data_IF_787088743175
#
_entry.id   IF_787088743175
#
_cell.length_a   1.000
_cell.length_b   1.000
_cell.length_c   1.000
_cell.angle_alpha   90.00
_cell.angle_beta   90.00
_cell.angle_gamma   90.00
#
_symmetry.space_group_name_H-M   'P 1'
#
loop_
_entity.id
_entity.type
_entity.pdbx_description
1 polymer ?
#
# COMPACT_ATOMS: atom_id res chain seq x y z
N UNK A 1 2.69 21.97 -9.37
CA UNK A 1 2.42 22.28 -11.21
C UNK A 1 2.37 20.41 -11.66
N UNK A 2 1.51 20.05 -12.02
CA UNK A 2 1.20 18.69 -12.30
C UNK A 2 1.68 19.22 -13.75
N UNK A 3 2.62 18.54 -14.06
CA UNK A 3 2.94 18.17 -15.20
C UNK A 3 1.96 17.96 -16.56
N UNK A 4 1.46 18.37 -17.74
CA UNK A 4 0.33 17.84 -18.27
C UNK A 4 1.03 16.45 -19.22
N UNK A 5 0.05 15.88 -19.30
CA UNK A 5 0.26 14.41 -19.98
C UNK A 5 1.16 14.96 -21.18
N UNK A 6 1.69 15.91 -21.74
CA UNK A 6 1.87 16.16 -23.21
C UNK A 6 3.50 16.77 -22.83
N UNK A 7 4.11 16.95 -21.28
CA UNK A 7 5.09 17.11 -21.06
C UNK A 7 5.49 15.77 -20.65
N UNK A 8 5.28 14.85 -20.29
CA UNK A 8 5.41 13.31 -19.52
C UNK A 8 5.67 12.67 -21.19
N UNK A 9 5.57 12.82 -22.36
CA UNK A 9 5.68 12.18 -23.44
C UNK A 9 6.38 12.86 -24.28
N UNK A 10 7.36 13.57 -24.00
CA UNK A 10 8.40 14.21 -24.53
C UNK A 10 9.53 13.60 -24.14
N UNK A 11 10.46 12.97 -24.79
CA UNK A 11 11.60 12.09 -24.75
C UNK A 11 12.71 13.24 -24.26
N UNK A 12 12.44 14.72 -24.32
CA UNK A 12 13.83 15.56 -24.24
C UNK A 12 13.36 15.99 -22.94
N UNK A 13 12.28 16.14 -21.84
CA UNK A 13 12.32 15.93 -20.68
C UNK A 13 12.45 14.99 -19.60
N UNK A 14 11.84 13.81 -20.30
CA UNK A 14 11.85 12.64 -19.44
C UNK A 14 13.09 11.34 -20.15
N UNK A 15 13.96 11.55 -19.89
CA UNK A 15 15.12 10.25 -19.98
C UNK A 15 14.95 9.13 -19.41
N UNK A 16 14.37 8.33 -20.03
CA UNK A 16 14.12 7.05 -19.17
C UNK A 16 15.25 6.23 -18.75
N UNK A 17 15.15 5.80 -17.46
CA UNK A 17 16.70 4.67 -17.67
C UNK A 17 16.41 3.54 -18.47
N UNK A 18 17.79 3.05 -18.28
CA UNK A 18 18.31 2.05 -19.64
C UNK A 18 18.78 1.02 -18.08
N UNK A 19 18.42 -0.26 -18.07
CA UNK A 19 18.88 -1.22 -17.51
C UNK A 19 20.03 -1.90 -18.12
N UNK A 20 21.44 -1.89 -17.30
CA UNK A 20 22.63 -2.56 -17.49
C UNK A 20 22.44 -3.81 -18.38
N UNK A 21 22.81 -4.36 -19.52
CA UNK A 21 23.30 -5.05 -20.14
C UNK A 21 23.66 -6.69 -19.39
N UNK A 22 23.85 -7.58 -19.63
CA UNK A 22 24.44 -8.53 -19.56
C UNK A 22 25.43 -8.33 -19.40
N UNK A 23 27.08 -8.49 -18.92
CA UNK A 23 28.48 -8.02 -19.09
C UNK A 23 29.41 -9.24 -18.70
N UNK A 24 28.75 -10.17 -17.77
CA UNK A 24 29.52 -11.35 -17.31
C UNK A 24 29.02 -12.53 -18.13
N UNK A 25 28.96 -13.87 -18.50
CA UNK A 25 28.81 -14.83 -18.04
C UNK A 25 27.83 -15.44 -19.45
N UNK A 26 26.74 -16.13 -19.20
CA UNK A 26 25.67 -16.76 -20.63
C UNK A 26 24.30 -16.39 -19.45
N UNK A 27 23.62 -17.18 -20.73
CA UNK A 27 22.10 -17.20 -19.92
C UNK A 27 22.19 -18.07 -18.80
N UNK A 28 23.13 -19.12 -19.04
CA UNK A 28 23.24 -20.39 -17.38
C UNK A 28 23.75 -19.91 -16.24
N UNK A 29 25.11 -19.19 -16.56
CA UNK A 29 25.65 -18.64 -15.36
C UNK A 29 25.32 -17.05 -15.15
N UNK A 30 24.60 -16.50 -15.80
CA UNK A 30 23.89 -14.94 -15.20
C UNK A 30 22.76 -14.67 -15.66
N UNK A 31 21.53 -15.73 -15.47
CA UNK A 31 20.48 -15.52 -16.39
C UNK A 31 19.70 -14.38 -16.48
N UNK A 32 19.23 -13.87 -17.72
CA UNK A 32 17.88 -12.55 -17.41
C UNK A 32 17.12 -11.95 -16.64
N UNK A 33 16.75 -11.17 -15.83
CA UNK A 33 15.50 -11.10 -14.81
C UNK A 33 14.21 -11.41 -15.22
N UNK A 34 14.02 -12.33 -14.26
CA UNK A 34 12.69 -12.86 -14.51
C UNK A 34 11.44 -12.46 -14.81
N UNK A 35 11.33 -10.81 -14.91
CA UNK A 35 10.67 -9.39 -15.24
C UNK A 35 10.64 -9.03 -16.63
N UNK A 36 11.63 -9.29 -17.21
CA UNK A 36 11.93 -9.00 -18.84
C UNK A 36 10.93 -9.96 -19.70
N UNK A 37 10.05 -9.13 -20.25
CA UNK A 37 9.17 -10.13 -20.89
C UNK A 37 7.62 -9.90 -20.45
N UNK A 38 7.55 -9.75 -18.94
CA UNK A 38 6.28 -10.11 -18.35
C UNK A 38 5.96 -8.54 -17.98
N UNK A 39 4.79 -8.89 -17.39
CA UNK A 39 3.96 -7.69 -16.57
C UNK A 39 4.44 -7.69 -15.42
N UNK A 40 5.13 -6.19 -15.23
CA UNK A 40 5.49 -5.71 -13.27
C UNK A 40 3.60 -5.62 -12.99
N UNK A 41 4.36 -6.42 -12.09
CA UNK A 41 2.59 -6.23 -11.06
C UNK A 41 3.05 -5.24 -9.62
N UNK A 42 4.42 -5.44 -9.48
CA UNK A 42 5.03 -4.31 -8.35
C UNK A 42 6.22 -3.96 -8.18
N UNK A 43 7.06 -2.84 -7.18
CA UNK A 43 8.06 -2.43 -8.12
C UNK A 43 8.34 -1.12 -6.52
N UNK A 44 9.26 -1.83 -5.73
CA UNK A 44 9.79 -0.85 -4.28
C UNK A 44 11.19 -0.80 -4.08
N UNK A 45 11.55 -0.40 -3.47
CA UNK A 45 12.58 -0.29 -2.65
C UNK A 45 13.12 -1.15 -1.39
N UNK A 46 14.25 -2.04 -1.51
CA UNK A 46 14.24 -2.87 -0.04
C UNK A 46 16.08 -2.74 0.15
N UNK A 47 16.44 -2.68 1.00
CA UNK A 47 17.78 -3.24 1.36
C UNK A 47 18.48 -2.33 0.45
N UNK A 48 18.55 -1.04 -0.05
CA UNK A 48 19.27 -0.61 -0.88
C UNK A 48 19.45 -1.34 -2.29
N UNK A 49 17.91 -2.08 -2.77
CA UNK A 49 18.11 -2.41 -4.05
C UNK A 49 16.62 -2.38 -4.54
N UNK A 50 16.85 -1.80 -5.95
CA UNK A 50 15.42 -2.22 -6.65
C UNK A 50 14.50 -3.34 -6.48
N UNK A 51 13.08 -3.43 -6.11
CA UNK A 51 12.90 -4.95 -6.20
C UNK A 51 11.78 -5.04 -7.64
N UNK A 52 11.86 -5.79 -8.16
CA UNK A 52 10.61 -5.90 -9.58
C UNK A 52 9.95 -6.99 -9.26
N UNK A 53 8.45 -6.92 -8.87
CA UNK A 53 7.62 -8.63 -9.22
C UNK A 53 7.15 -8.70 -10.49
N UNK A 54 7.07 -9.78 -10.85
CA UNK A 54 6.47 -10.49 -12.11
C UNK A 54 5.76 -11.14 -11.80
N UNK A 55 4.37 -11.69 -11.10
CA UNK A 55 3.71 -12.43 -11.25
C UNK A 55 4.24 -13.05 -9.46
N UNK A 56 4.39 -14.17 -8.83
CA UNK A 56 5.39 -15.17 -8.03
C UNK A 56 6.95 -14.63 -7.62
N UNK A 57 7.52 -14.00 -8.61
CA UNK A 57 8.88 -13.53 -8.70
C UNK A 57 9.52 -12.50 -8.45
N UNK A 58 10.34 -12.13 -7.38
CA UNK A 58 10.74 -11.24 -7.41
C UNK A 58 12.80 -11.15 -7.46
N UNK A 59 12.81 -9.96 -8.36
CA UNK A 59 13.98 -10.02 -9.05
C UNK A 59 14.62 -8.46 -8.02
N UNK A 60 15.62 -8.58 -7.24
CA UNK A 60 16.05 -7.31 -6.92
C UNK A 60 17.40 -7.04 -7.49
N UNK A 61 17.32 -5.81 -7.70
CA UNK A 61 19.15 -5.61 -8.45
C UNK A 61 20.10 -5.40 -7.38
N UNK A 62 21.31 -5.44 -8.08
CA UNK A 62 22.80 -5.23 -7.27
C UNK A 62 22.47 -3.86 -6.30
N UNK A 63 23.27 -4.19 -4.58
CA UNK A 63 23.42 -3.13 -3.93
C UNK A 63 24.07 -1.52 -4.60
N UNK A 64 23.07 -0.87 -4.41
CA UNK A 64 23.06 0.65 -4.63
C UNK A 64 23.54 1.01 -6.20
N UNK A 65 23.33 -0.07 -6.86
CA UNK A 65 23.37 -0.19 -8.44
C UNK A 65 21.78 -0.64 -9.02
N UNK A 66 20.79 0.23 -9.27
CA UNK A 66 19.37 0.05 -9.18
C UNK A 66 18.77 -0.65 -10.41
N UNK A 67 19.88 -0.25 -11.71
CA UNK A 67 19.58 -0.72 -12.83
C UNK A 67 20.37 -1.84 -13.20
N UNK A 68 21.08 -2.76 -12.75
CA UNK A 68 21.75 -3.90 -12.78
C UNK A 68 21.03 -5.14 -11.96
N UNK A 69 20.62 -5.74 -13.17
CA UNK A 69 19.99 -7.25 -12.66
C UNK A 69 20.52 -8.60 -12.83
N UNK A 70 21.70 -8.51 -13.94
CA UNK A 70 22.70 -9.31 -14.06
C UNK A 70 23.88 -9.49 -13.06
N UNK A 71 24.33 -10.68 -12.92
CA UNK A 71 25.51 -10.85 -12.11
C UNK A 71 26.53 -10.20 -12.17
N UNK A 72 27.41 -9.88 -11.59
CA UNK A 72 28.86 -9.26 -11.68
C UNK A 72 30.00 -10.23 -11.86
N UNK A 73 29.66 -11.58 -11.14
CA UNK A 73 31.08 -12.18 -11.60
C UNK A 73 30.80 -13.83 -11.82
N UNK A 74 30.93 -14.60 -12.16
CA UNK A 74 30.64 -15.96 -12.66
C UNK A 74 30.96 -17.22 -11.81
N UNK A 75 32.47 -16.75 -11.17
CA UNK A 75 33.36 -17.69 -10.43
C UNK A 75 32.89 -17.70 -9.13
N UNK A 76 32.27 -16.66 -8.25
CA UNK A 76 31.55 -16.42 -7.27
C UNK A 76 30.66 -15.10 -7.02
N UNK A 77 29.21 -15.85 -6.48
CA UNK A 77 28.42 -14.54 -6.05
C UNK A 77 28.55 -14.11 -4.70
N UNK A 78 29.11 -12.54 -5.10
CA UNK A 78 29.08 -11.43 -4.34
C UNK A 78 27.97 -11.08 -3.35
N UNK A 79 27.67 -10.86 -2.13
CA UNK A 79 26.97 -10.78 -1.54
C UNK A 79 26.26 -9.48 -2.04
N UNK A 80 26.94 -8.45 -2.75
CA UNK A 80 25.89 -6.89 -3.30
C UNK A 80 25.26 -7.77 -4.68
N UNK A 81 25.30 -8.89 -5.41
CA UNK A 81 25.03 -9.51 -6.57
C UNK A 81 23.27 -9.49 -6.42
N UNK A 82 22.52 -9.44 -7.76
CA UNK A 82 21.26 -9.15 -7.60
C UNK A 82 20.73 -10.71 -7.78
N UNK A 83 19.71 -10.61 -6.85
CA UNK A 83 18.84 -12.11 -6.41
C UNK A 83 17.50 -11.98 -6.71
N UNK A 84 17.30 -13.26 -7.34
CA UNK A 84 16.06 -13.72 -7.73
C UNK A 84 15.36 -14.57 -7.04
N UNK A 85 14.16 -14.23 -6.09
CA UNK A 85 13.31 -15.15 -5.83
C UNK A 85 12.25 -15.70 -6.22
N UNK A 86 11.51 -16.76 -5.41
CA UNK A 86 10.43 -17.19 -5.86
C UNK A 86 9.83 -17.48 -4.71
N UNK A 87 8.18 -16.82 -4.59
CA UNK A 87 7.42 -17.00 -3.81
C UNK A 87 6.89 -18.36 -4.07
N UNK A 88 7.06 -19.34 -2.64
CA UNK A 88 6.82 -20.67 -2.89
C UNK A 88 5.51 -21.09 -1.89
N UNK A 89 4.39 -21.42 -2.78
CA UNK A 89 2.92 -21.76 -2.02
C UNK A 89 2.48 -21.59 -3.42
N UNK A 90 2.08 -20.85 -4.37
CA UNK A 90 1.12 -20.67 -5.56
C UNK A 90 2.20 -20.17 -6.93
N UNK A 91 1.98 -21.13 -7.40
CA UNK A 91 2.52 -20.80 -9.08
C UNK A 91 1.84 -19.83 -9.99
N UNK A 92 0.14 -19.40 -9.34
CA UNK A 92 0.03 -18.74 -9.76
C UNK A 92 -0.40 -17.60 -9.22
N UNK A 93 -0.12 -17.07 -8.10
CA UNK A 93 0.19 -16.20 -7.24
C UNK A 93 0.61 -14.53 -7.87
N UNK A 94 -0.58 -13.45 -7.55
CA UNK A 94 0.77 -12.13 -8.40
C UNK A 94 0.89 -11.70 -7.34
N UNK A 95 1.81 -11.09 -6.61
CA UNK A 95 2.18 -9.89 -5.51
C UNK A 95 1.99 -8.95 -6.32
N UNK A 96 1.11 -8.19 -5.56
CA UNK A 96 0.88 -6.46 -5.97
C UNK A 96 0.92 -5.77 -5.20
N UNK A 97 1.47 -5.26 -3.57
CA UNK A 97 1.47 -4.68 -2.61
C UNK A 97 2.59 -5.56 -1.84
N UNK A 98 3.50 -4.08 -1.13
CA UNK A 98 4.36 -4.40 0.55
C UNK A 98 4.31 -3.45 0.85
N UNK A 99 4.99 -3.45 1.91
CA UNK A 99 5.35 -2.87 3.25
C UNK A 99 6.23 -3.20 3.67
N UNK A 100 7.29 -2.49 4.11
CA UNK A 100 8.40 -2.63 4.94
C UNK A 100 7.85 -2.41 6.45
N UNK A 101 8.25 -3.53 7.28
CA UNK A 101 7.75 -3.83 8.46
C UNK A 101 8.36 -4.48 9.45
N UNK A 102 8.96 -4.03 10.58
CA UNK A 102 10.24 -4.43 11.80
C UNK A 102 11.33 -5.30 10.60
N UNK A 103 12.12 -4.05 9.72
CA UNK A 103 13.15 -4.61 8.92
C UNK A 103 12.54 -5.46 8.06
N UNK A 104 11.69 -6.46 8.28
CA UNK A 104 11.14 -7.28 7.11
C UNK A 104 10.84 -6.42 5.75
N UNK A 105 10.35 -7.53 4.89
CA UNK A 105 9.78 -6.89 3.49
C UNK A 105 8.61 -7.87 3.17
N UNK A 106 8.04 -7.45 3.84
CA UNK A 106 5.72 -8.06 3.75
C UNK A 106 5.47 -7.90 2.40
N UNK A 107 5.17 -8.88 1.79
CA UNK A 107 4.42 -8.64 0.18
C UNK A 107 2.71 -9.57 0.22
N UNK A 108 2.50 -8.90 -0.55
CA UNK A 108 0.63 -8.93 -0.62
C UNK A 108 0.54 -9.73 -1.79
N UNK A 109 0.24 -10.93 -2.04
CA UNK A 109 -0.46 -11.77 -3.07
C UNK A 109 -1.90 -11.86 -3.61
N UNK A 110 -2.52 -12.16 -4.51
CA UNK A 110 -3.76 -12.01 -4.70
C UNK A 110 -4.50 -13.63 -3.73
N UNK A 111 -3.61 -14.15 -3.37
CA UNK A 111 -4.01 -15.53 -2.57
C UNK A 111 -3.42 -16.03 -1.31
N UNK A 112 -2.11 -15.29 -1.76
CA UNK A 112 -1.36 -15.14 0.15
C UNK A 112 -0.42 -14.06 0.33
N UNK A 113 -0.24 -13.89 1.32
CA UNK A 113 1.09 -13.21 1.73
C UNK A 113 2.45 -13.49 2.42
N UNK A 114 3.59 -12.78 1.89
CA UNK A 114 5.02 -13.25 2.19
C UNK A 114 5.76 -12.41 2.73
N UNK A 115 6.42 -13.21 3.74
CA UNK A 115 7.74 -12.29 4.28
C UNK A 115 9.34 -12.24 3.53
N UNK A 116 10.04 -11.47 3.85
CA UNK A 116 11.27 -12.00 3.61
C UNK A 116 12.31 -11.06 4.43
N UNK A 117 12.59 -11.81 5.23
CA UNK A 117 13.38 -11.59 6.63
C UNK A 117 14.40 -10.20 6.14
N UNK A 118 14.45 -9.13 6.67
CA UNK A 118 15.41 -8.01 6.52
C UNK A 118 16.49 -8.00 7.61
N UNK A 119 16.63 -8.48 8.73
CA UNK A 119 16.81 -8.49 9.79
C UNK A 119 19.40 -8.99 9.40
N UNK A 120 19.19 -10.11 8.33
CA UNK A 120 20.12 -10.07 7.71
C UNK A 120 20.56 -9.21 6.41
N UNK A 121 21.12 -9.39 6.02
CA UNK A 121 21.51 -8.88 4.30
C UNK A 121 21.19 -9.66 3.58
N UNK A 122 19.99 -9.59 2.96
CA UNK A 122 19.39 -10.52 1.58
C UNK A 122 20.72 -10.30 0.31
N UNK A 123 21.21 -11.80 0.49
CA UNK A 123 22.25 -12.27 -0.54
C UNK A 123 21.29 -13.51 -1.26
N UNK A 124 22.33 -14.05 -2.46
CA UNK A 124 21.78 -15.13 -3.06
C UNK A 124 21.22 -16.39 -2.52
N UNK A 125 22.16 -16.41 -1.07
CA UNK A 125 22.77 -17.80 -0.65
C UNK A 125 21.53 -17.53 0.86
N UNK A 126 21.20 -15.97 1.38
CA UNK A 126 20.24 -15.80 3.04
C UNK A 126 18.75 -15.66 2.04
N UNK A 127 18.68 -15.43 1.19
CA UNK A 127 17.66 -14.76 0.56
C UNK A 127 16.41 -15.92 0.71
N UNK A 128 14.99 -15.68 1.64
CA UNK A 128 14.18 -17.05 1.15
C UNK A 128 12.45 -15.88 0.98
N UNK A 129 11.85 -16.57 0.69
CA UNK A 129 10.17 -15.81 0.91
C UNK A 129 9.67 -17.24 1.78
N UNK A 130 8.71 -16.70 3.06
CA UNK A 130 8.08 -17.44 3.85
C UNK A 130 7.07 -16.57 3.68
N UNK A 131 5.71 -17.70 3.35
CA UNK A 131 4.61 -17.69 3.64
C UNK A 131 4.04 -17.65 4.66
N UNK A 132 3.42 -16.06 4.70
CA UNK A 132 2.82 -15.49 6.32
C UNK A 132 1.54 -16.00 6.73
N UNK A 133 1.00 -15.90 5.51
CA UNK A 133 -0.56 -16.13 5.77
C UNK A 133 -1.10 -16.86 4.46
N UNK A 134 -2.17 -16.97 4.54
CA UNK A 134 -3.06 -17.97 2.96
C UNK A 134 -5.01 -16.98 3.21
N UNK A 135 -4.42 -15.70 3.38
CA UNK A 135 -5.76 -14.57 2.83
C UNK A 135 -5.83 -14.06 1.38
N UNK A 136 -6.82 -14.84 0.70
CA UNK A 136 -7.45 -14.49 -0.71
C UNK A 136 -7.75 -13.32 -0.69
N UNK A 137 -7.62 -12.47 -1.58
CA UNK A 137 -8.64 -11.07 -2.22
C UNK A 137 -8.32 -10.13 -1.18
N UNK A 138 -7.03 -10.34 -0.81
CA UNK A 138 -6.18 -9.23 0.15
C UNK A 138 -5.62 -7.69 -0.51
N UNK A 139 -5.85 -7.84 -2.12
CA UNK A 139 -4.98 -6.99 -2.76
C UNK A 139 -5.68 -6.13 -3.87
N UNK A 140 -7.18 -5.43 -3.59
CA UNK A 140 -7.52 -4.59 -3.72
C UNK A 140 -7.23 -3.02 -3.08
N UNK A 141 -6.23 -2.78 -2.10
CA UNK A 141 -5.40 -1.58 -2.19
C UNK A 141 -4.27 -1.85 -1.20
N UNK A 142 -3.77 -0.67 -1.36
CA UNK A 142 -2.21 -1.10 -0.37
C UNK A 142 -2.40 -1.43 1.07
N UNK A 143 -1.69 -1.67 2.09
CA UNK A 143 -1.89 -2.22 3.10
C UNK A 143 -1.57 -1.15 3.95
N UNK A 144 -2.45 -0.29 4.59
CA UNK A 144 -2.05 0.53 5.89
C UNK A 144 -0.51 0.18 7.17
N UNK A 145 -0.05 0.89 7.30
CA UNK A 145 1.13 1.14 8.33
C UNK A 145 1.29 1.80 9.21
N UNK A 146 1.70 1.47 10.58
CA UNK A 146 2.23 2.07 11.63
C UNK A 146 3.50 1.52 12.08
N UNK A 147 3.69 2.45 13.35
CA UNK A 147 5.08 1.84 14.19
C UNK A 147 4.84 0.41 14.86
N UNK A 148 4.02 -0.11 14.98
CA UNK A 148 4.16 -1.73 15.24
C UNK A 148 2.78 -2.55 14.56
N UNK A 149 2.03 -2.03 14.02
CA UNK A 149 1.05 -2.63 13.33
C UNK A 149 1.09 -2.34 11.61
N UNK A 150 0.60 -3.69 11.10
CA UNK A 150 0.25 -3.57 9.81
C UNK A 150 -1.07 -3.80 9.35
N UNK A 151 -2.46 -2.92 8.61
CA UNK A 151 -3.68 -3.04 8.28
C UNK A 151 -3.24 -3.36 7.42
N UNK A 152 -4.55 -4.31 6.56
CA UNK A 152 -4.86 -4.80 4.87
C UNK A 152 -6.38 -5.17 5.21
N UNK A 153 -6.92 -4.85 3.80
CA UNK A 153 -8.40 -5.19 3.89
C UNK A 153 -8.59 -6.50 2.53
N UNK A 154 -9.13 -6.87 2.92
CA UNK A 154 -9.78 -8.31 2.10
C UNK A 154 -10.95 -7.86 1.89
N UNK A 155 -11.26 -8.49 0.48
CA UNK A 155 -12.75 -8.42 -0.32
C UNK A 155 -13.48 -10.00 0.32
N UNK A 156 -14.77 -9.82 0.26
CA UNK A 156 -15.76 -10.34 0.53
C UNK A 156 -16.88 -10.39 0.02
N UNK A 157 -17.54 -11.28 -0.56
CA UNK A 157 -18.55 -11.27 -1.48
C UNK A 157 -19.76 -9.85 -0.80
N UNK A 158 -19.57 -8.62 -1.64
CA UNK A 158 -20.89 -7.54 -1.14
C UNK A 158 -19.92 -7.23 0.27
N UNK A 159 -19.55 -7.38 0.88
CA UNK A 159 -18.35 -6.52 1.72
C UNK A 159 -16.82 -6.66 1.86
N UNK A 160 -16.33 -5.62 2.44
CA UNK A 160 -15.19 -5.64 2.95
C UNK A 160 -14.65 -6.32 4.22
N UNK A 161 -13.45 -6.90 4.23
CA UNK A 161 -12.92 -7.15 6.04
C UNK A 161 -11.22 -6.61 6.34
N UNK A 162 -11.10 -6.41 7.01
CA UNK A 162 -10.01 -5.34 7.34
C UNK A 162 -9.76 -6.36 9.06
N UNK A 163 -8.67 -6.53 8.46
CA UNK A 163 -7.41 -7.39 9.18
C UNK A 163 -6.05 -6.69 9.60
N UNK A 164 -5.78 -6.97 10.82
CA UNK A 164 -4.80 -6.91 11.51
C UNK A 164 -4.16 -7.74 11.91
N UNK A 165 -2.59 -7.19 11.48
CA UNK A 165 -1.60 -8.26 11.27
C UNK A 165 -0.58 -7.53 12.78
N UNK A 166 -0.33 -8.20 13.53
CA UNK A 166 0.63 -8.57 14.48
C UNK A 166 2.03 -9.62 14.43
N UNK A 167 2.66 -8.75 13.96
CA UNK A 167 4.12 -9.63 14.01
C UNK A 167 4.65 -9.51 15.29
N UNK A 168 4.68 -11.07 15.78
CA UNK A 168 4.80 -11.47 17.16
C UNK A 168 6.45 -11.43 17.33
N UNK A 169 6.89 -11.86 18.74
CA UNK A 169 8.55 -11.92 18.60
C UNK A 169 9.49 -12.77 17.91
N UNK A 170 9.04 -13.77 17.03
CA UNK A 170 9.58 -14.73 16.45
C UNK A 170 9.16 -14.28 15.40
N UNK A 171 9.97 -14.12 14.02
CA UNK A 171 10.24 -13.80 12.76
C UNK A 171 8.84 -14.94 12.00
N UNK A 172 8.32 -15.92 12.32
CA UNK A 172 7.93 -17.19 11.68
C UNK A 172 6.21 -17.12 11.76
N UNK A 173 6.01 -15.88 12.95
CA UNK A 173 4.57 -16.40 13.51
C UNK A 173 3.64 -14.77 12.88
N UNK A 174 2.99 -14.69 12.01
CA UNK A 174 2.49 -13.37 11.95
C UNK A 174 0.98 -13.76 12.62
N UNK A 175 0.20 -13.13 13.33
CA UNK A 175 -0.94 -13.40 13.95
C UNK A 175 -1.75 -12.28 13.35
N UNK A 176 -2.95 -13.05 12.49
CA UNK A 176 -3.64 -11.97 11.77
C UNK A 176 -5.43 -12.24 12.90
N UNK A 177 -5.74 -11.11 13.17
CA UNK A 177 -6.62 -10.27 13.49
C UNK A 177 -7.65 -9.84 12.80
N UNK A 178 -9.39 -10.35 12.57
CA UNK A 178 -10.37 -9.72 11.97
C UNK A 178 -10.93 -8.33 13.11
N UNK A 179 -10.70 -7.27 12.08
CA UNK A 179 -10.87 -6.12 13.43
C UNK A 179 -12.91 -5.73 12.92
N UNK A 180 -13.29 -6.30 11.81
CA UNK A 180 -14.86 -6.28 11.92
C UNK A 180 -15.66 -8.04 11.96
N UNK A 181 -15.32 -8.86 12.87
CA UNK A 181 -15.80 -10.37 12.56
C UNK A 181 -17.28 -10.30 12.97
N UNK A 182 -17.29 -9.53 13.95
CA UNK A 182 -19.07 -9.12 14.26
C UNK A 182 -19.68 -8.23 13.67
N UNK A 183 -19.27 -7.52 12.72
CA UNK A 183 -20.20 -6.76 11.54
C UNK A 183 -19.65 -6.83 10.32
N UNK A 184 -20.46 -8.32 10.09
CA UNK A 184 -20.29 -8.59 8.42
C UNK A 184 -20.39 -8.08 7.36
N UNK A 185 -21.45 -7.00 7.29
CA UNK A 185 -21.66 -6.35 6.25
C UNK A 185 -22.07 -4.56 6.54
N UNK A 186 -21.06 -4.39 7.29
CA UNK A 186 -20.08 -2.89 8.36
C UNK A 186 -19.44 -2.12 7.02
N UNK A 187 -18.74 -3.06 6.14
CA UNK A 187 -17.96 -2.18 5.17
C UNK A 187 -18.36 -2.63 3.75
N UNK A 188 -19.14 -2.06 2.86
CA UNK A 188 -19.63 -2.72 1.88
C UNK A 188 -19.25 -2.31 0.81
N UNK A 189 -19.06 -3.08 0.14
CA UNK A 189 -18.05 -3.35 -1.25
C UNK A 189 -16.53 -3.57 -1.35
N UNK A 190 -15.82 -3.19 -1.37
CA UNK A 190 -14.27 -3.14 -1.81
C UNK A 190 -13.39 -2.68 -0.97
N UNK A 191 -12.29 -2.84 -0.50
CA UNK A 191 -11.18 -2.06 0.42
C UNK A 191 -10.91 -0.81 -0.88
N UNK A 192 -10.69 0.41 -0.62
CA UNK A 192 -10.53 1.11 -1.78
C UNK A 192 -8.71 1.82 -1.55
N UNK A 193 -9.00 1.60 0.21
CA UNK A 193 -7.59 2.71 0.92
C UNK A 193 -7.81 2.46 2.48
N UNK A 194 -6.65 2.34 2.90
CA UNK A 194 -6.42 2.03 4.52
C UNK A 194 -5.17 3.51 4.70
N UNK A 195 -5.49 3.54 5.60
CA UNK A 195 -4.76 4.55 6.63
C UNK A 195 -4.74 4.82 7.62
N UNK A 196 -3.74 4.23 8.28
CA UNK A 196 -3.34 4.11 9.33
C UNK A 196 -2.44 5.48 10.51
N UNK A 197 -3.23 5.82 11.52
CA UNK A 197 -2.82 7.13 12.26
C UNK A 197 -2.50 6.80 13.33
N UNK A 198 -0.87 6.49 14.05
CA UNK A 198 -1.17 6.22 15.33
C UNK A 198 -0.83 7.31 16.36
N UNK A 199 -1.60 8.36 16.51
CA UNK A 199 -1.85 8.81 17.61
C UNK A 199 -2.51 10.07 16.94
N UNK A 200 -4.04 9.95 17.57
CA UNK A 200 -4.87 8.65 17.86
C UNK A 200 -4.58 7.31 17.49
N UNK A 201 -4.37 6.11 17.99
CA UNK A 201 -4.43 5.17 17.24
C UNK A 201 -6.06 5.13 16.42
N UNK A 202 -5.96 5.05 15.18
CA UNK A 202 -6.88 4.86 13.77
C UNK A 202 -6.70 4.66 13.24
N UNK A 203 -7.70 3.83 12.55
CA UNK A 203 -7.51 3.14 11.22
C UNK A 203 -8.74 4.07 10.50
N UNK A 204 -8.35 4.96 9.33
CA UNK A 204 -9.57 4.98 7.94
C UNK A 204 -9.56 4.07 7.16
N UNK A 205 -10.88 3.78 6.96
CA UNK A 205 -11.03 2.47 5.63
C UNK A 205 -12.10 3.51 4.78
N UNK A 206 -11.50 3.41 3.82
CA UNK A 206 -12.69 3.54 2.14
C UNK A 206 -12.78 2.76 1.80
N UNK A 207 -14.08 2.47 1.26
CA UNK A 207 -14.81 1.55 0.27
C UNK A 207 -15.88 2.00 -0.64
N UNK A 208 -15.49 0.90 -1.47
CA UNK A 208 -16.25 0.97 -3.07
C UNK A 208 -17.47 1.96 -2.91
N UNK A 209 -18.20 0.97 -2.20
CA UNK A 209 -20.17 1.36 -2.49
C UNK A 209 -20.47 2.44 -1.59
N UNK A 210 -19.30 2.71 -0.82
CA UNK A 210 -19.58 4.27 0.48
C UNK A 210 -18.93 5.28 0.01
N UNK A 211 -19.13 6.07 -1.48
CA UNK A 211 -18.26 7.16 -1.53
C UNK A 211 -18.29 8.57 -1.01
N UNK A 212 -19.28 8.38 -0.61
CA UNK A 212 -19.58 9.68 0.69
C UNK A 212 -18.62 9.33 1.88
N UNK A 213 -18.67 8.41 2.38
CA UNK A 213 -17.97 8.00 3.81
C UNK A 213 -16.52 7.41 4.14
N UNK A 214 -16.45 7.17 5.58
CA UNK A 214 -15.30 6.97 5.63
C UNK A 214 -15.35 6.40 7.12
N UNK A 215 -15.05 4.94 6.87
CA UNK A 215 -14.96 4.29 8.24
C UNK A 215 -14.31 4.47 9.36
N UNK A 216 -14.29 4.48 10.42
CA UNK A 216 -13.46 4.76 11.34
C UNK A 216 -13.49 3.51 12.52
N UNK A 217 -11.99 3.08 12.44
CA UNK A 217 -11.62 1.91 13.57
C UNK A 217 -10.63 2.54 15.14
N UNK A 218 -11.01 3.11 15.58
CA UNK A 218 -10.34 3.30 16.86
C UNK A 218 -10.18 2.17 18.29
N UNK A 219 -9.32 2.19 18.72
CA UNK A 219 -8.48 1.41 19.45
C UNK A 219 -7.07 1.87 20.75
N UNK A 220 -7.15 0.81 21.73
CA UNK A 220 -6.45 1.78 22.78
C UNK A 220 -5.71 0.39 23.01
N UNK A 221 -4.34 0.46 22.76
CA UNK A 221 -3.62 -0.83 23.41
C UNK A 221 -2.88 -0.93 24.40
N UNK A 222 -2.47 -1.21 25.34
CA UNK A 222 -1.88 -1.59 26.66
C UNK A 222 -0.79 -2.72 26.52
N UNK A 223 0.17 -2.62 26.80
CA UNK A 223 1.09 -3.95 26.51
C UNK A 223 0.63 -4.58 26.28
N UNK A 224 0.75 -4.61 24.29
CA UNK A 224 -0.02 -5.71 24.02
C UNK A 224 -1.08 -6.30 24.16
N UNK A 225 -2.22 -6.16 24.48
CA UNK A 225 -3.54 -6.20 24.63
C UNK A 225 -4.49 -4.63 24.33
N UNK A 226 -5.57 -5.57 23.24
CA UNK A 226 -6.45 -4.53 23.07
C UNK A 226 -7.16 -4.14 24.26
N UNK A 227 -7.32 -3.28 24.68
CA UNK A 227 -8.20 -2.64 25.97
C UNK A 227 -9.49 -2.07 25.59
N UNK A 228 -9.67 -1.47 24.07
CA UNK A 228 -11.04 -0.96 24.00
C UNK A 228 -10.61 -0.74 22.52
N UNK A 229 -12.24 -1.14 21.60
CA UNK A 229 -12.18 -1.25 20.72
C UNK A 229 -13.47 -0.05 20.03
N UNK A 230 -13.29 0.32 18.89
CA UNK A 230 -15.02 0.58 18.24
C UNK A 230 -14.58 1.11 16.89
N UNK A 231 -15.76 0.82 16.09
CA UNK A 231 -15.97 1.00 14.79
C UNK A 231 -16.94 2.42 14.85
N UNK A 232 -16.76 3.55 13.58
CA UNK A 232 -17.70 4.45 13.91
C UNK A 232 -17.22 4.87 12.09
N UNK A 233 -18.13 5.56 11.82
CA UNK A 233 -18.52 6.25 9.96
C UNK A 233 -18.47 7.45 10.19
N UNK A 234 -18.00 8.03 9.53
CA UNK A 234 -18.17 9.95 8.63
C UNK A 234 -18.93 9.56 7.80
N UNK A 235 -20.28 10.26 7.62
CA UNK A 235 -21.18 10.50 6.28
C UNK A 235 -20.89 11.48 6.28
N UNK A 236 -20.74 11.99 5.18
CA UNK A 236 -20.61 13.50 4.24
C UNK A 236 -21.65 13.81 3.71
N UNK A 237 -22.67 14.16 3.27
CA UNK A 237 -23.34 14.63 2.47
C UNK A 237 -23.14 14.81 1.29
N UNK A 238 -24.20 14.48 -0.16
CA UNK A 238 -23.48 14.00 -1.73
C UNK A 238 -23.19 15.26 -2.32
N UNK A 239 -23.40 16.78 -1.39
CA UNK A 239 -22.71 17.65 -2.20
C UNK A 239 -21.57 18.15 -1.88
N UNK A 240 -20.41 17.28 -1.04
CA UNK A 240 -19.63 17.16 -0.59
C UNK A 240 -18.77 16.85 -1.53
N UNK A 241 -18.87 15.72 -2.37
CA UNK A 241 -18.48 15.12 -3.37
C UNK A 241 -17.99 13.48 -2.80
N UNK A 242 -17.48 13.40 -4.31
CA UNK A 242 -16.95 11.36 -4.03
C UNK A 242 -15.44 11.69 -3.59
N UNK A 243 -15.28 11.11 -2.27
CA UNK A 243 -14.39 10.75 -1.75
C UNK A 243 -13.48 9.42 -2.40
N UNK A 244 -12.33 10.28 -2.76
CA UNK A 244 -11.51 9.01 -3.57
C UNK A 244 -10.37 9.19 -3.25
N UNK A 245 -9.19 9.66 -2.28
CA UNK A 245 -8.56 9.44 -1.68
C UNK A 245 -8.10 10.00 -0.57
N UNK A 246 -7.51 9.44 0.42
CA UNK A 246 -7.13 10.37 2.25
C UNK A 246 -5.79 10.35 2.20
N UNK A 247 -5.26 11.18 3.24
CA UNK A 247 -3.64 11.11 4.06
C UNK A 247 -3.79 11.56 4.97
N UNK A 248 -3.16 11.68 5.97
CA UNK A 248 -2.82 12.68 7.16
C UNK A 248 -1.84 13.44 7.45
N UNK A 249 -1.85 14.41 7.65
CA UNK A 249 -0.71 15.70 7.89
C UNK A 249 -0.90 16.42 8.76
N UNK A 250 -0.53 17.05 9.83
CA UNK A 250 -0.26 18.07 10.93
C UNK A 250 -1.45 17.82 11.78
N UNK A 251 -1.71 16.53 12.17
CA UNK A 251 -2.68 16.52 12.68
C UNK A 251 -4.44 16.61 12.37
N UNK A 252 -4.31 16.75 10.95
CA UNK A 252 -5.69 16.63 9.85
C UNK A 252 -5.50 15.49 9.22
N UNK A 253 -6.69 15.16 9.03
CA UNK A 253 -6.94 14.40 7.82
C UNK A 253 -7.52 15.12 6.51
N UNK A 254 -7.03 14.44 4.98
CA UNK A 254 -7.30 15.31 4.27
C UNK A 254 -7.95 14.61 3.51
N UNK A 255 -8.96 15.05 2.54
CA UNK A 255 -9.47 14.16 1.59
C UNK A 255 -9.47 14.69 0.23
N UNK A 256 -9.34 14.02 -0.87
CA UNK A 256 -9.26 13.91 -2.21
C UNK A 256 -10.77 13.81 -2.85
N UNK A 257 -11.16 15.04 -2.65
CA UNK A 257 -12.86 14.53 -3.38
C UNK A 257 -13.12 15.57 -4.83
N UNK A 258 -13.30 14.93 -5.61
CA UNK A 258 -14.10 15.04 -6.89
C UNK A 258 -15.78 15.89 -6.64
N UNK A 259 -15.65 16.82 -7.42
CA UNK A 259 -17.20 17.80 -7.36
C UNK A 259 -17.42 17.71 -8.93
N UNK A 260 -18.77 17.66 -8.90
CA UNK A 260 -19.39 17.82 -10.52
C UNK A 260 -19.20 19.89 -10.50
N UNK A 261 -19.41 20.56 -9.37
CA UNK A 261 -19.41 21.83 -8.93
C UNK A 261 -18.71 22.58 -8.22
N UNK A 262 -18.12 23.20 -7.99
CA UNK A 262 -17.25 24.10 -6.79
C UNK A 262 -17.37 25.95 -7.06
N UNK A 263 -17.56 26.37 -5.48
CA UNK A 263 -18.22 27.66 -5.56
C UNK A 263 -16.70 28.17 -5.03
N UNK A 264 -15.95 29.29 -5.66
CA UNK A 264 -14.78 29.33 -4.44
C UNK A 264 -15.18 30.58 -3.87
N UNK A 265 -13.75 31.10 -2.78
CA UNK A 265 -13.88 31.99 -2.10
C UNK A 265 -14.83 33.56 -2.33
N UNK A 266 -14.51 33.43 -3.74
CA UNK A 266 -15.52 34.80 -4.14
C UNK A 266 -16.65 34.97 -4.88
N UNK A 267 -17.52 33.66 -4.78
CA UNK A 267 -18.66 33.12 -4.66
C UNK A 267 -18.81 32.90 -6.02
N UNK A 268 -18.02 33.06 -7.04
CA UNK A 268 -18.03 32.27 -8.33
C UNK A 268 -18.04 31.03 -7.93
N UNK A 269 -19.00 30.49 -9.54
CA UNK A 269 -19.42 28.71 -9.30
C UNK A 269 -19.01 28.24 -10.41
N UNK A 270 -17.72 27.15 -10.29
CA UNK A 270 -17.36 26.39 -11.47
C UNK A 270 -17.90 25.27 -11.62
N UNK A 271 -18.13 24.69 -12.91
CA UNK A 271 -18.77 23.57 -13.36
C UNK A 271 -17.67 22.79 -13.87
N UNK A 272 -17.82 21.71 -13.68
CA UNK A 272 -17.01 20.46 -14.32
C UNK A 272 -17.01 20.41 -16.17
N UNK A 273 -16.29 20.42 -16.65
CA UNK A 273 -16.95 20.00 -18.44
C UNK A 273 -17.42 18.83 -18.67
N UNK A 274 -18.06 18.92 -19.40
CA UNK A 274 -18.70 17.26 -20.00
C UNK A 274 -17.31 16.44 -20.24
N UNK A 275 -16.95 15.30 -19.19
CA UNK A 275 -16.79 14.21 -19.08
C UNK A 275 -15.73 14.14 -18.17
N UNK A 276 -16.09 13.22 -17.49
CA UNK A 276 -15.95 12.82 -16.26
C UNK A 276 -15.31 12.79 -14.95
N UNK A 277 -14.75 14.06 -14.82
CA UNK A 277 -14.24 14.77 -13.66
C UNK A 277 -13.93 15.92 -13.07
N UNK A 278 -15.32 15.80 -12.13
CA UNK A 278 -15.76 17.51 -11.60
C UNK A 278 -13.86 18.05 -11.32
N UNK A 279 -13.90 18.93 -10.33
CA UNK A 279 -12.86 19.57 -9.76
C UNK A 279 -12.27 18.70 -8.52
N UNK A 280 -10.90 17.99 -8.72
CA UNK A 280 -10.19 17.64 -7.33
C UNK A 280 -9.94 18.96 -6.36
N UNK A 281 -10.75 18.70 -5.22
CA UNK A 281 -10.67 19.44 -3.95
C UNK A 281 -10.17 18.83 -2.72
N UNK A 282 -9.21 19.67 -2.41
CA UNK A 282 -8.35 19.12 -1.11
C UNK A 282 -9.11 19.59 0.32
N UNK A 283 -10.03 18.47 0.47
CA UNK A 283 -10.52 19.25 1.40
C UNK A 283 -9.92 18.90 2.96
N UNK A 284 -9.46 19.41 4.34
CA UNK A 284 -9.04 19.63 5.71
C UNK A 284 -9.79 18.92 6.58
N UNK A 285 -9.83 18.07 7.32
CA UNK A 285 -10.75 17.87 8.38
C UNK A 285 -9.45 17.29 9.88
N UNK A 286 -9.76 18.41 10.95
CA UNK A 286 -9.14 18.36 11.86
C UNK A 286 -9.61 17.35 12.85
N UNK A 287 -8.18 16.70 13.32
CA UNK A 287 -8.43 15.03 14.15
C UNK A 287 -8.89 15.48 15.61
N UNK A 288 -8.11 17.01 16.04
CA UNK A 288 -8.44 17.28 17.15
C UNK A 288 -9.35 18.16 17.80
N UNK A 289 -9.68 17.95 18.90
CA UNK A 289 -11.13 18.21 19.54
C UNK A 289 -11.25 19.78 19.15
N UNK A 290 -11.81 20.11 18.43
CA UNK A 290 -12.20 21.76 18.18
C UNK A 290 -12.99 22.38 19.12
N UNK A 291 -13.89 21.98 20.16
CA UNK A 291 -14.37 22.11 20.95
C UNK A 291 -14.58 21.06 22.41
N UNK A 292 -13.79 21.77 23.60
CA UNK A 292 -14.14 21.00 24.61
C UNK A 292 -14.78 20.39 25.07
N UNK A 293 -14.69 19.28 25.43
CA UNK A 293 -15.79 18.02 25.20
C UNK A 293 -16.92 17.33 24.48
N UNK A 294 -16.18 17.82 22.77
CA UNK A 294 -16.99 17.33 21.94
C UNK A 294 -16.20 16.53 21.20
N UNK A 295 -15.00 15.70 21.11
CA UNK A 295 -14.10 15.29 19.96
C UNK A 295 -15.30 14.52 19.06
N UNK A 296 -15.34 15.49 17.67
CA UNK A 296 -15.76 15.09 16.25
C UNK A 296 -17.12 15.60 16.05
N UNK A 297 -17.86 16.18 16.61
CA UNK A 297 -18.99 16.78 15.80
C UNK A 297 -18.78 17.56 15.42
N UNK A 298 -19.71 17.65 14.28
CA UNK A 298 -19.43 18.38 13.03
C UNK A 298 -18.60 19.58 12.34
N UNK A 299 -17.87 19.28 11.63
CA UNK A 299 -16.85 19.84 10.68
C UNK A 299 -17.20 20.45 9.45
N UNK A 300 -18.58 19.94 9.25
CA UNK A 300 -19.05 20.25 7.60
C UNK A 300 -19.72 21.49 7.69
N UNK A 301 -19.44 22.94 7.89
CA UNK A 301 -19.65 23.80 7.62
C UNK A 301 -19.22 24.16 6.04
#
# INVERSE_FOLDING_TARGET
HLASSAVLDDPTVLSLPTFNGRLVGDGNSSPAPRFFGRQVTWMGMFQDRLCVAAGNTIDMSEVGNYFNFFRTQTLTVPDNDPVSIFARGSETDTIRHSVIFDRSLLLFGDNQQYSIDGRNPVTSSTSTIIQSSAIEDATDCPPGTGSSLVFFGKRREGSAESFQMDVGDVADTSNFAGLGLQLSDYLPGRPAQLLYVASPSTLFVRVSEAPHSVFVFRFIDQNRQRLLDSWSRFDYHPAFGLIYGMFYHEDALYFRVAREAWVDGDGRTWVGGRGDYGFDVLERQSLLPQVPGLPYLDSVR
#
